data_IF_798419907520
#
_entry.id   IF_798419907520
#
_cell.length_a   1.000
_cell.length_b   1.000
_cell.length_c   1.000
_cell.angle_alpha   90.00
_cell.angle_beta   90.00
_cell.angle_gamma   90.00
#
_symmetry.space_group_name_H-M   'P 1'
#
loop_
_entity.id
_entity.type
_entity.pdbx_description
1 polymer ?
#
# COMPACT_ATOMS: atom_id res chain seq x y z
N UNK A 1 -9.83 -3.90 13.72
CA UNK A 1 -9.03 -4.80 13.94
C UNK A 1 -8.71 -5.30 13.45
N UNK A 2 -9.42 -6.82 12.48
CA UNK A 2 -8.82 -7.87 11.76
C UNK A 2 -8.40 -7.55 11.00
N UNK A 3 -8.16 -6.14 10.16
CA UNK A 3 -7.13 -5.59 9.28
C UNK A 3 -5.64 -6.32 9.45
N UNK A 4 -5.19 -5.33 11.11
CA UNK A 4 -4.14 -5.49 11.61
C UNK A 4 -3.59 -6.90 11.80
N UNK A 5 -4.45 -7.63 12.93
CA UNK A 5 -4.35 -8.74 13.15
C UNK A 5 -4.04 -9.97 11.92
N UNK A 6 -4.47 -9.94 10.87
CA UNK A 6 -4.32 -10.66 9.58
C UNK A 6 -3.45 -10.25 9.21
N UNK A 7 -2.39 -8.94 9.18
CA UNK A 7 -1.13 -8.13 8.59
C UNK A 7 -0.57 -9.01 9.66
N UNK A 8 -0.57 -8.91 10.93
CA UNK A 8 0.44 -9.59 11.89
C UNK A 8 0.98 -10.67 11.23
N UNK A 9 -0.13 -11.62 11.44
CA UNK A 9 -0.21 -13.70 11.20
C UNK A 9 0.89 -13.51 9.91
N UNK A 10 0.01 -12.71 8.70
CA UNK A 10 0.97 -12.86 7.48
C UNK A 10 2.49 -12.51 7.69
N UNK A 11 3.16 -11.51 8.82
CA UNK A 11 4.46 -10.71 8.88
C UNK A 11 5.18 -11.92 9.70
N UNK A 12 4.20 -12.86 10.10
CA UNK A 12 5.23 -13.81 11.58
C UNK A 12 5.83 -14.63 10.55
N UNK A 13 4.60 -15.55 9.35
CA UNK A 13 4.90 -16.26 8.35
C UNK A 13 6.00 -15.82 7.22
N UNK A 14 6.11 -14.34 6.95
CA UNK A 14 7.36 -13.66 6.46
C UNK A 14 8.59 -14.16 7.01
N UNK A 15 8.46 -13.46 7.99
CA UNK A 15 9.84 -13.83 9.33
C UNK A 15 10.24 -15.41 9.56
N UNK A 16 9.36 -15.81 9.44
CA UNK A 16 10.05 -17.64 8.85
C UNK A 16 10.11 -18.12 8.07
N UNK A 17 9.71 -17.17 6.78
CA UNK A 17 9.82 -18.10 5.47
C UNK A 17 10.92 -17.01 4.62
N UNK A 18 11.75 -17.79 4.41
CA UNK A 18 12.63 -16.38 3.32
C UNK A 18 11.69 -16.40 2.06
N UNK A 19 12.10 -15.13 1.71
CA UNK A 19 11.60 -14.65 0.10
C UNK A 19 11.65 -16.22 -0.68
N UNK A 20 12.70 -16.18 -1.15
CA UNK A 20 13.10 -16.83 -2.42
C UNK A 20 12.37 -18.57 -2.43
N UNK A 21 11.43 -18.98 -0.94
CA UNK A 21 10.64 -19.54 -1.14
C UNK A 21 9.15 -18.99 -1.07
N UNK A 22 8.97 -18.30 -0.47
CA UNK A 22 7.77 -17.76 -0.73
C UNK A 22 7.51 -16.21 -0.47
N UNK A 23 7.50 -15.51 -1.02
CA UNK A 23 7.40 -13.54 -0.93
C UNK A 23 5.87 -13.66 -0.44
N UNK A 24 5.68 -12.69 0.81
CA UNK A 24 4.50 -11.68 1.16
C UNK A 24 4.63 -10.28 1.44
N UNK A 25 3.61 -10.01 0.87
CA UNK A 25 4.11 -8.23 0.63
C UNK A 25 2.45 -8.03 0.86
N UNK A 26 1.86 -7.11 1.78
CA UNK A 26 1.26 -6.93 2.22
C UNK A 26 0.75 -5.28 1.38
N UNK A 27 -0.40 -5.25 1.29
CA UNK A 27 -0.78 -3.71 0.77
C UNK A 27 -1.98 -3.31 0.59
N UNK A 28 -2.28 -1.76 0.86
CA UNK A 28 -3.67 -0.98 1.19
C UNK A 28 -3.75 -0.72 -0.57
N UNK A 29 -4.91 -1.06 -0.92
CA UNK A 29 -5.71 -0.96 -2.54
C UNK A 29 -6.35 0.73 -2.43
N UNK A 30 -6.15 1.62 -1.87
CA UNK A 30 -7.05 2.73 -1.47
C UNK A 30 -8.61 2.43 -1.20
N UNK A 31 -9.58 3.34 -1.18
CA UNK A 31 -10.93 3.11 -1.39
C UNK A 31 -11.75 3.29 -2.45
N UNK A 32 -12.29 1.81 -3.23
CA UNK A 32 -12.67 1.94 -4.18
C UNK A 32 -14.02 1.49 -3.65
N UNK A 33 -14.59 2.10 -4.33
CA UNK A 33 -16.48 1.90 -4.55
C UNK A 33 -17.25 0.72 -5.13
N UNK A 34 -16.81 -0.31 -4.79
CA UNK A 34 -16.94 -1.83 -5.17
C UNK A 34 -18.17 -1.66 -5.22
N UNK A 35 -19.12 -3.01 -5.89
CA UNK A 35 -19.95 -3.14 -5.93
C UNK A 35 -21.03 -3.33 -4.90
N UNK A 36 -20.00 -4.19 -3.88
CA UNK A 36 -20.04 -4.62 -2.09
C UNK A 36 -20.45 -3.23 -1.63
N UNK A 37 -19.98 -1.86 -1.84
CA UNK A 37 -20.20 -0.90 -0.98
C UNK A 37 -21.30 -0.36 -1.23
N UNK A 38 -21.72 -0.40 -3.16
CA UNK A 38 -22.48 -0.08 -3.92
C UNK A 38 -24.28 -0.59 -3.12
N UNK A 39 -23.81 -2.12 -3.06
CA UNK A 39 -24.88 -3.14 -2.51
C UNK A 39 -25.24 -2.21 -0.68
N UNK A 40 -24.60 -1.83 -0.03
CA UNK A 40 -24.31 -1.50 1.54
C UNK A 40 -24.87 -0.13 1.65
N UNK A 41 -25.21 0.90 0.42
CA UNK A 41 -25.86 1.68 0.53
C UNK A 41 -25.07 3.24 0.20
N UNK A 42 -23.94 2.81 -0.21
CA UNK A 42 -22.63 3.50 -0.64
C UNK A 42 -22.41 4.32 -1.69
N UNK A 43 -22.52 5.78 -1.97
CA UNK A 43 -22.84 6.21 -3.31
C UNK A 43 -21.52 7.07 -3.34
N UNK A 44 -20.81 7.85 -4.98
CA UNK A 44 -20.15 8.43 -4.99
C UNK A 44 -19.77 9.71 -4.20
N UNK A 45 -20.80 10.34 -3.33
CA UNK A 45 -20.18 10.80 -2.17
C UNK A 45 -20.00 10.47 -1.02
N UNK A 46 -20.08 9.28 -0.64
CA UNK A 46 -20.20 8.56 0.60
C UNK A 46 -18.92 8.68 1.65
N UNK A 47 -18.34 8.62 0.67
CA UNK A 47 -16.32 9.05 0.76
C UNK A 47 -15.49 9.52 -0.17
N UNK A 48 -14.19 10.10 -0.20
CA UNK A 48 -13.49 10.37 -0.88
C UNK A 48 -12.71 9.05 -1.28
N UNK A 49 -13.26 8.89 -2.18
CA UNK A 49 -12.93 7.26 -3.06
C UNK A 49 -12.39 7.77 -4.02
N UNK A 50 -11.27 7.06 -3.97
CA UNK A 50 -10.12 6.97 -4.84
C UNK A 50 -10.61 6.56 -6.37
N UNK A 51 -11.22 6.09 -6.92
CA UNK A 51 -11.99 5.83 -8.08
C UNK A 51 -12.58 6.92 -8.76
N UNK A 52 -13.13 7.80 -8.16
CA UNK A 52 -13.85 9.28 -8.39
C UNK A 52 -12.73 9.80 -9.31
N UNK A 53 -13.27 10.20 -10.46
CA UNK A 53 -12.05 11.07 -11.39
C UNK A 53 -12.72 12.61 -10.63
N UNK A 54 -13.10 13.05 -9.75
CA UNK A 54 -13.00 14.11 -9.35
C UNK A 54 -12.31 13.91 -8.04
N UNK A 55 -11.22 13.53 -7.20
CA UNK A 55 -11.12 13.40 -6.59
C UNK A 55 -9.80 14.37 -6.72
N UNK A 56 -9.25 15.50 -6.50
CA UNK A 56 -8.36 16.10 -6.93
C UNK A 56 -7.03 15.37 -6.02
N UNK A 57 -6.07 15.07 -6.18
CA UNK A 57 -4.96 14.79 -5.75
C UNK A 57 -3.77 15.05 -4.51
N UNK A 58 -4.94 16.17 -4.00
CA UNK A 58 -4.99 16.85 -2.80
C UNK A 58 -5.10 16.30 -1.86
N UNK A 59 -5.96 15.33 -1.96
CA UNK A 59 -6.54 14.85 -0.55
C UNK A 59 -5.96 13.33 -0.22
N UNK A 60 -4.91 12.68 -1.26
CA UNK A 60 -3.84 11.90 -0.79
C UNK A 60 -3.38 12.13 0.46
N UNK A 61 -3.54 13.74 1.18
CA UNK A 61 -3.28 13.97 2.31
C UNK A 61 -3.36 13.46 3.34
N UNK A 62 -4.54 12.37 3.50
CA UNK A 62 -4.74 12.08 4.70
C UNK A 62 -3.76 10.96 5.39
N UNK A 63 -3.51 10.11 4.17
CA UNK A 63 -1.76 9.32 4.30
C UNK A 63 -0.84 9.76 4.01
N UNK A 64 -0.65 10.78 3.58
CA UNK A 64 0.61 11.75 4.08
C UNK A 64 0.75 12.91 5.00
N UNK A 65 -0.14 12.81 5.91
CA UNK A 65 -0.60 13.66 7.29
C UNK A 65 -0.07 12.65 8.08
N UNK A 66 0.00 11.08 8.29
CA UNK A 66 0.99 10.34 8.63
C UNK A 66 2.74 11.05 8.96
N UNK A 67 3.16 11.19 7.76
CA UNK A 67 4.30 11.33 8.02
C UNK A 67 5.36 9.96 6.89
N UNK A 68 4.40 9.68 5.79
CA UNK A 68 4.82 9.02 5.27
C UNK A 68 5.96 9.27 3.74
N UNK A 69 6.87 8.58 3.29
CA UNK A 69 7.93 9.00 2.99
C UNK A 69 7.94 9.23 0.87
N UNK A 70 6.73 8.72 0.78
CA UNK A 70 6.73 7.87 -0.92
C UNK A 70 5.59 9.10 -1.36
N UNK A 71 6.22 9.64 -2.75
CA UNK A 71 4.95 10.06 -3.18
C UNK A 71 4.04 9.46 -4.23
N UNK A 72 2.59 9.70 -3.62
CA UNK A 72 1.79 9.18 -4.61
C UNK A 72 1.93 9.50 -6.13
N UNK A 73 1.86 8.50 -7.13
CA UNK A 73 1.90 8.68 -8.69
C UNK A 73 1.44 9.77 -9.30
N UNK A 74 2.28 10.76 -9.71
CA UNK A 74 1.74 11.24 -10.17
C UNK A 74 1.27 11.28 -11.92
N UNK A 75 -0.12 11.14 -12.21
CA UNK A 75 -0.90 10.60 -13.41
C UNK A 75 -1.27 12.21 -14.13
N UNK A 76 -0.75 12.59 -14.92
CA UNK A 76 -1.42 13.85 -15.45
C UNK A 76 -2.98 13.56 -16.25
N UNK A 77 -3.42 12.01 -15.93
CA UNK A 77 -4.47 11.84 -16.19
C UNK A 77 -5.68 11.51 -15.27
N UNK A 78 -7.16 11.46 -14.97
CA UNK A 78 -7.95 11.24 -14.51
C UNK A 78 -7.80 10.13 -13.66
N UNK A 79 -7.45 10.11 -12.31
CA UNK A 79 -7.19 8.87 -11.46
C UNK A 79 -7.89 7.76 -11.60
N UNK A 80 -7.21 6.82 -12.78
CA UNK A 80 -8.26 5.72 -12.92
C UNK A 80 -7.67 4.76 -12.33
N UNK A 81 -7.82 5.14 -10.77
CA UNK A 81 -7.52 4.05 -9.61
C UNK A 81 -7.56 2.50 -9.08
N UNK A 82 -9.20 2.27 -9.97
CA UNK A 82 -9.13 1.11 -9.97
C UNK A 82 -7.95 -0.23 -10.14
N UNK A 83 -7.50 0.52 -11.56
CA UNK A 83 -5.89 -0.40 -11.67
C UNK A 83 -5.60 -0.54 -11.19
N UNK A 84 -4.65 0.16 -10.41
CA UNK A 84 -3.23 -0.17 -9.19
C UNK A 84 -3.45 -1.42 -8.56
N UNK A 85 -4.24 -1.32 -7.91
CA UNK A 85 -4.34 -2.49 -6.88
C UNK A 85 -3.47 -3.64 -7.60
N UNK A 86 -4.48 -3.83 -8.64
CA UNK A 86 -3.79 -5.16 -10.01
C UNK A 86 -2.52 -4.97 -10.31
N UNK A 87 -2.18 -3.27 -10.64
CA UNK A 87 -0.47 -3.33 -10.97
C UNK A 87 0.33 -3.81 -9.79
N UNK A 88 0.21 -3.41 -8.76
CA UNK A 88 1.15 -3.16 -7.49
C UNK A 88 1.23 -5.18 -7.39
N UNK A 89 -0.31 -5.66 -7.59
CA UNK A 89 -0.33 -7.05 -6.97
C UNK A 89 0.88 -7.91 -8.20
N UNK A 90 0.71 -7.58 -9.18
CA UNK A 90 1.44 -8.06 -10.46
C UNK A 90 3.31 -7.56 -9.98
N UNK A 91 3.46 -6.36 -9.68
CA UNK A 91 4.65 -5.99 -9.66
C UNK A 91 5.38 -6.64 -7.88
N UNK A 92 3.96 -7.27 -7.09
CA UNK A 92 4.86 -7.54 -5.87
C UNK A 92 4.75 -8.93 -6.25
N UNK A 93 4.50 -9.42 -7.22
CA UNK A 93 4.94 -11.13 -7.36
C UNK A 93 6.48 -10.98 -7.91
N UNK A 94 7.09 -10.22 -8.72
CA UNK A 94 8.43 -10.16 -9.17
C UNK A 94 9.39 -10.19 -8.25
N UNK A 95 10.55 -10.30 -8.37
CA UNK A 95 11.53 -10.41 -7.57
C UNK A 95 12.39 -9.18 -7.61
N UNK A 96 12.16 -8.11 -8.29
CA UNK A 96 12.21 -6.55 -8.22
C UNK A 96 11.32 -5.97 -6.86
N UNK A 97 10.27 -6.97 -6.53
CA UNK A 97 9.89 -6.65 -5.19
C UNK A 97 10.28 -7.11 -3.81
N UNK A 98 11.39 -8.08 -3.76
CA UNK A 98 12.06 -9.02 -3.01
C UNK A 98 12.43 -8.25 -1.85
N UNK A 99 12.45 -7.20 -1.81
CA UNK A 99 13.13 -6.20 -0.52
C UNK A 99 11.55 -5.32 -0.05
N UNK A 100 10.35 -5.87 -0.61
CA UNK A 100 9.19 -5.55 0.21
C UNK A 100 8.98 -6.84 1.48
N UNK A 101 9.64 -7.81 1.85
CA UNK A 101 9.09 -9.30 2.07
C UNK A 101 8.37 -8.68 3.51
N UNK A 102 7.50 -9.37 4.22
CA UNK A 102 7.03 -8.88 5.23
C UNK A 102 6.51 -7.79 5.76
N UNK A 103 6.31 -6.77 4.39
CA UNK A 103 5.80 -5.37 5.00
C UNK A 103 4.76 -5.11 4.40
N UNK A 104 3.94 -3.67 4.72
CA UNK A 104 2.90 -2.93 4.19
C UNK A 104 3.02 -1.48 3.73
N UNK A 105 2.43 -1.90 2.29
CA UNK A 105 2.67 -0.67 1.47
C UNK A 105 1.53 -0.15 1.30
N UNK A 106 1.12 1.51 0.18
CA UNK A 106 0.48 1.65 -0.37
C UNK A 106 0.27 1.08 -2.01
N UNK A 107 -1.08 0.61 -2.74
CA UNK A 107 -0.83 0.91 -3.93
C UNK A 107 -0.16 2.26 -5.11
N UNK A 108 -1.03 3.24 -4.49
CA UNK A 108 -0.74 4.77 -4.74
C UNK A 108 0.89 4.88 -4.78
N UNK A 109 1.38 4.41 -3.83
CA UNK A 109 3.31 4.92 -4.32
C UNK A 109 3.80 4.55 -5.52
N UNK A 110 4.77 5.34 -5.90
CA UNK A 110 5.53 5.45 -6.59
C UNK A 110 6.79 4.15 -6.89
N UNK A 111 6.65 3.06 -7.68
CA UNK A 111 7.56 2.28 -7.41
C UNK A 111 8.90 2.74 -7.87
N UNK A 112 9.39 3.69 -8.61
CA UNK A 112 10.55 3.75 -9.42
C UNK A 112 11.26 4.53 -7.38
N UNK A 113 10.38 5.24 -6.78
CA UNK A 113 11.15 6.12 -5.59
C UNK A 113 11.39 4.72 -4.23
N UNK A 114 10.51 3.75 -4.45
CA UNK A 114 10.37 2.68 -3.55
C UNK A 114 11.72 2.00 -3.70
N UNK A 115 11.91 1.66 -5.03
CA UNK A 115 13.14 0.81 -5.56
C UNK A 115 14.59 1.75 -5.05
N UNK A 116 14.81 2.99 -5.92
CA UNK A 116 15.81 4.18 -5.67
C UNK A 116 16.07 4.65 -4.95
N UNK A 117 14.97 5.40 -4.30
CA UNK A 117 14.94 6.42 -3.25
C UNK A 117 15.03 6.51 -1.98
N UNK A 118 14.90 7.27 -1.25
CA UNK A 118 15.71 7.65 0.23
C UNK A 118 14.88 6.59 1.48
N UNK A 119 13.79 6.32 0.62
CA UNK A 119 12.89 5.56 1.05
C UNK A 119 13.50 4.00 1.08
N UNK A 120 14.20 3.73 -0.18
CA UNK A 120 14.65 2.48 -0.18
C UNK A 120 15.94 2.03 0.53
N UNK A 121 16.67 3.01 1.03
CA UNK A 121 17.68 2.83 2.20
C UNK A 121 17.08 3.06 3.34
N UNK A 122 16.04 3.44 3.65
CA UNK A 122 15.25 3.14 5.22
C UNK A 122 14.70 2.23 5.00
N UNK A 123 13.88 1.27 3.76
CA UNK A 123 13.85 -0.07 4.38
C UNK A 123 14.73 -0.76 4.67
N UNK A 124 16.06 -0.86 4.14
CA UNK A 124 16.83 -1.98 4.50
C UNK A 124 17.77 -1.57 5.80
N UNK A 125 17.90 0.05 6.02
CA UNK A 125 18.41 -0.10 7.73
C UNK A 125 17.37 -0.23 8.52
N UNK A 126 16.22 -0.10 8.60
CA UNK A 126 14.82 -0.28 9.48
C UNK A 126 14.57 -1.58 8.83
N UNK A 127 14.79 -2.55 10.37
CA UNK A 127 13.79 -3.67 9.50
C UNK A 127 12.24 -3.43 10.25
N UNK A 128 11.49 -2.45 11.17
CA UNK A 128 10.88 -2.63 11.56
C UNK A 128 9.99 -1.70 10.65
N UNK A 129 10.82 -1.09 10.09
CA UNK A 129 10.07 -0.13 8.84
C UNK A 129 8.86 -0.54 8.19
N UNK A 130 7.43 -0.10 8.11
CA UNK A 130 6.56 -0.74 7.23
C UNK A 130 6.03 -2.11 7.33
N UNK A 131 6.47 -2.59 9.27
CA UNK A 131 5.85 -3.32 9.77
C UNK A 131 4.72 -2.98 11.01
N UNK A 132 3.94 -4.20 10.84
CA UNK A 132 3.09 -3.70 12.31
C UNK A 132 3.86 -4.04 13.54
N UNK A 133 4.18 -3.76 14.52
CA UNK A 133 4.67 -3.86 15.74
C UNK A 133 4.75 -3.09 17.20
N UNK A 134 4.97 -3.31 18.20
CA UNK A 134 4.42 -2.40 19.24
C UNK A 134 6.22 -2.10 19.33
N UNK A 135 6.42 -0.89 19.57
CA UNK A 135 7.79 -0.16 19.55
C UNK A 135 7.59 0.10 21.13
N UNK A 136 8.30 -0.50 22.03
CA UNK A 136 8.44 -0.07 23.63
C UNK A 136 8.77 1.62 23.13
N UNK A 137 8.42 2.27 24.30
CA UNK A 137 8.63 3.81 24.65
C UNK A 137 9.64 3.73 26.05
#
# INVERSE_FOLDING_TARGET
>A
MTKNSGVLLLQQLARDTPASKMQIVSFHPGAILSPGAKHAGLNEQSLNWDDSAYSPCSLTQVFSSYGLPCRVVNTNHPCHLVSLPSSVAIWAASDEAAFLHGRFIWSAWDVEELQSGPLRERIEKDEQFLRIGVHGV
#
